data_IF_136114111105
#
_entry.id   IF_136114111105
#
_cell.length_a   1.000
_cell.length_b   1.000
_cell.length_c   1.000
_cell.angle_alpha   90.00
_cell.angle_beta   90.00
_cell.angle_gamma   90.00
#
_symmetry.space_group_name_H-M   'P 1'
#
loop_
_entity.id
_entity.type
_entity.pdbx_description
1 polymer ?
#
# COMPACT_ATOMS: atom_id res chain seq x y z
N UNK A 1 6.64 20.20 -5.33
CA UNK A 1 5.10 20.27 -4.65
C UNK A 1 4.34 19.28 -5.02
N UNK A 2 3.93 18.78 -6.30
CA UNK A 2 2.78 18.39 -7.20
C UNK A 2 3.50 16.69 -6.41
N UNK A 3 4.68 16.15 -6.65
CA UNK A 3 4.92 15.12 -6.03
C UNK A 3 4.88 14.44 -4.47
N UNK A 4 5.06 16.09 -3.41
CA UNK A 4 4.14 15.45 -1.78
C UNK A 4 2.62 15.72 -1.88
N UNK A 5 2.24 16.46 -2.50
CA UNK A 5 0.90 16.63 -2.87
C UNK A 5 0.03 14.78 -3.13
N UNK A 6 0.75 14.45 -4.38
CA UNK A 6 0.16 12.96 -4.87
C UNK A 6 0.62 11.91 -3.62
N UNK A 7 1.61 12.16 -2.89
CA UNK A 7 2.08 11.02 -1.77
C UNK A 7 0.68 11.65 -0.48
N UNK A 8 1.07 12.48 -0.49
CA UNK A 8 0.22 12.81 0.91
C UNK A 8 -1.55 12.65 0.60
N UNK A 9 -1.94 12.44 -0.55
CA UNK A 9 -3.25 12.20 -1.31
C UNK A 9 -3.21 10.63 -0.71
N UNK A 10 -2.51 9.81 -1.26
CA UNK A 10 -1.94 8.74 -1.48
C UNK A 10 -2.33 7.63 0.00
N UNK A 11 -1.13 8.76 1.15
CA UNK A 11 -1.46 8.37 2.49
C UNK A 11 -2.32 8.34 3.29
N UNK A 12 -3.18 9.55 3.08
CA UNK A 12 -4.42 9.50 3.52
C UNK A 12 -5.56 8.67 2.70
N UNK A 13 -5.58 8.31 1.49
CA UNK A 13 -6.75 7.28 1.45
C UNK A 13 -6.59 5.91 2.02
N UNK A 14 -7.80 5.15 2.01
CA UNK A 14 -7.90 3.84 1.93
C UNK A 14 -6.78 2.33 1.39
N UNK A 15 -6.77 3.04 0.11
CA UNK A 15 -5.81 2.65 -0.87
C UNK A 15 -6.35 3.11 -2.21
N UNK A 16 -5.50 2.51 -3.22
CA UNK A 16 -5.59 2.99 -4.58
C UNK A 16 -4.59 2.40 -5.62
N UNK A 17 -5.07 3.16 -6.94
CA UNK A 17 -4.20 2.07 -8.24
C UNK A 17 -3.84 3.24 -9.09
N UNK A 18 -2.82 3.34 -9.83
CA UNK A 18 -2.70 4.00 -10.83
C UNK A 18 -3.33 4.11 -11.89
N UNK A 19 -4.25 5.31 -12.72
CA UNK A 19 -4.59 4.96 -13.99
C UNK A 19 -3.93 4.39 -15.00
N UNK A 20 -4.50 3.35 -15.62
CA UNK A 20 -3.22 2.38 -16.65
C UNK A 20 -2.39 3.26 -17.44
N UNK A 21 -3.00 4.82 -18.02
CA UNK A 21 -1.99 6.24 -18.30
C UNK A 21 -1.18 6.67 -17.78
N UNK A 22 -1.27 6.34 -16.21
CA UNK A 22 0.03 7.24 -15.28
C UNK A 22 0.15 8.52 -14.93
N UNK A 23 -0.72 8.94 -15.35
CA UNK A 23 -1.11 10.64 -14.96
C UNK A 23 -2.28 10.60 -13.93
N UNK A 24 -2.92 9.90 -13.66
CA UNK A 24 -3.82 10.27 -12.62
C UNK A 24 -3.99 9.05 -11.93
N UNK A 25 -5.18 8.77 -10.94
CA UNK A 25 -4.90 7.66 -9.26
C UNK A 25 -6.37 7.72 -9.34
N UNK A 26 -7.14 7.00 -9.42
CA UNK A 26 -8.29 5.78 -8.53
C UNK A 26 -8.15 5.93 -6.68
N UNK A 27 -8.46 6.70 -5.90
CA UNK A 27 -8.04 6.71 -4.87
C UNK A 27 -9.48 6.26 -3.82
N UNK A 28 -9.34 5.45 -3.26
CA UNK A 28 -10.38 4.57 -2.52
C UNK A 28 -10.37 5.51 -0.88
N UNK A 29 -11.69 5.38 -0.72
CA UNK A 29 -11.76 5.96 1.05
C UNK A 29 -12.87 5.17 1.37
N UNK A 30 -12.40 4.92 2.85
CA UNK A 30 -13.57 4.38 3.52
C UNK A 30 -13.87 5.37 4.90
N UNK A 31 -14.84 5.83 4.05
CA UNK A 31 -15.48 6.55 5.43
C UNK A 31 -17.54 6.20 5.63
N UNK A 32 -18.27 6.58 6.83
CA UNK A 32 -19.26 6.55 7.10
C UNK A 32 -19.82 4.92 6.60
N UNK A 33 -19.37 3.94 6.87
CA UNK A 33 -19.52 2.31 6.45
C UNK A 33 -19.10 2.22 4.87
N UNK A 34 -18.77 3.71 4.05
CA UNK A 34 -18.94 3.62 2.48
C UNK A 34 -17.30 3.06 2.26
N UNK A 35 -17.29 2.20 0.83
CA UNK A 35 -15.84 2.60 -0.10
C UNK A 35 -16.24 3.80 -1.03
N UNK A 36 -15.37 4.60 -1.04
CA UNK A 36 -15.77 5.81 -2.23
C UNK A 36 -15.03 5.66 -3.02
N UNK A 37 -14.65 5.75 -4.12
CA UNK A 37 -13.71 6.07 -5.07
C UNK A 37 -13.55 7.26 -5.59
N UNK A 38 -12.21 7.69 -5.58
CA UNK A 38 -12.24 8.88 -6.59
C UNK A 38 -11.17 8.81 -7.66
N UNK A 39 -11.48 9.56 -8.36
CA UNK A 39 -10.54 10.00 -9.61
C UNK A 39 -9.38 11.63 -8.79
N UNK A 40 -8.24 11.29 -8.60
CA UNK A 40 -7.17 12.26 -8.62
C UNK A 40 -6.55 12.29 -9.88
N UNK A 41 -6.95 14.07 -10.35
CA UNK A 41 -5.98 14.35 -11.53
C UNK A 41 -4.44 15.12 -11.44
N UNK A 42 -3.72 14.70 -10.26
CA UNK A 42 -2.82 15.48 -10.09
C UNK A 42 -3.26 17.21 -9.11
N UNK A 43 -4.27 17.36 -9.55
CA UNK A 43 -4.59 18.84 -9.01
C UNK A 43 -5.58 18.90 -8.23
N UNK A 44 -6.91 18.38 -8.52
CA UNK A 44 -8.33 17.70 -8.19
C UNK A 44 -8.68 16.93 -8.38
N UNK A 45 -9.74 17.03 -7.20
CA UNK A 45 -10.64 15.17 -7.81
C UNK A 45 -11.50 15.43 -8.44
N UNK A 46 -12.02 14.52 -9.93
CA UNK A 46 -13.63 14.65 -10.48
C UNK A 46 -14.44 13.95 -9.86
N UNK A 47 -14.74 12.88 -10.59
CA UNK A 47 -15.56 11.43 -10.58
C UNK A 47 -15.33 11.18 -9.18
N UNK A 48 -16.51 10.55 -8.73
CA UNK A 48 -16.52 9.84 -7.74
C UNK A 48 -17.83 8.87 -7.55
N UNK A 49 -17.50 7.54 -7.09
CA UNK A 49 -18.19 6.62 -6.95
C UNK A 49 -18.79 6.08 -5.61
N UNK A 50 -19.78 5.29 -5.57
CA UNK A 50 -19.32 4.22 -4.22
C UNK A 50 -19.44 2.85 -4.36
N UNK A 51 -18.22 2.16 -4.47
CA UNK A 51 -17.90 1.11 -4.79
C UNK A 51 -18.27 -0.27 -3.78
N UNK A 52 -18.60 0.10 -2.87
CA UNK A 52 -19.35 -0.75 -1.63
C UNK A 52 -19.59 0.11 -0.82
N UNK A 53 -20.79 -0.62 0.47
CA UNK A 53 -21.24 -0.23 1.53
C UNK A 53 -20.79 -1.35 2.69
N UNK A 54 -21.34 -1.14 4.04
CA UNK A 54 -20.96 -2.40 5.07
C UNK A 54 -19.66 -1.84 5.01
N UNK A 55 -18.62 -1.51 4.95
CA UNK A 55 -16.94 -1.47 4.93
C UNK A 55 -16.51 -0.99 6.24
N UNK A 56 -15.79 -1.45 7.22
CA UNK A 56 -15.00 -0.37 8.13
C UNK A 56 -14.54 0.84 8.36
N UNK A 57 -15.33 1.55 8.54
CA UNK A 57 -14.64 2.81 8.84
C UNK A 57 -13.33 2.98 9.45
N UNK A 58 -13.01 3.27 8.35
CA UNK A 58 -11.02 4.29 8.40
C UNK A 58 -9.94 2.98 8.30
N UNK A 59 -11.10 1.93 7.76
CA UNK A 59 -9.99 1.15 7.39
C UNK A 59 -9.17 1.52 6.10
N UNK A 60 -8.03 -0.18 5.90
CA UNK A 60 -7.65 0.33 4.39
C UNK A 60 -8.50 -0.87 3.72
N UNK A 61 -7.95 -0.31 2.59
CA UNK A 61 -8.36 -0.90 1.07
C UNK A 61 -7.30 -1.10 -0.08
N UNK A 62 -7.73 -1.88 -1.23
CA UNK A 62 -6.75 -2.32 -2.10
C UNK A 62 -7.20 -2.43 -3.17
N UNK A 63 -6.63 -1.76 -4.44
CA UNK A 63 -7.14 -1.71 -5.74
C UNK A 63 -6.32 -1.98 -6.36
N UNK A 64 -6.57 -3.70 -7.36
CA UNK A 64 -5.65 -4.10 -8.21
C UNK A 64 -6.52 -4.25 -9.44
N UNK A 65 -5.09 -3.80 -10.24
CA UNK A 65 -5.41 -3.38 -11.40
C UNK A 65 -4.67 -4.89 -12.47
N UNK A 66 -5.06 -5.19 -13.04
CA UNK A 66 -4.73 -6.47 -13.77
C UNK A 66 -5.11 -6.20 -15.19
N UNK A 67 -4.87 -6.64 -16.39
CA UNK A 67 -5.04 -5.80 -17.74
C UNK A 67 -6.02 -6.27 -18.11
N UNK A 68 -7.15 -7.33 -17.58
CA UNK A 68 -8.24 -7.57 -17.73
C UNK A 68 -9.28 -7.69 -16.37
N UNK A 69 -8.81 -7.31 -15.63
CA UNK A 69 -9.14 -7.77 -14.26
C UNK A 69 -8.97 -5.95 -13.02
N UNK A 70 -10.45 -6.23 -12.77
CA UNK A 70 -10.50 -4.81 -12.16
C UNK A 70 -10.70 -5.53 -10.28
N UNK A 71 -10.12 -5.61 -9.24
CA UNK A 71 -10.83 -6.21 -8.18
C UNK A 71 -10.42 -5.24 -7.25
N UNK A 72 -11.15 -5.41 -6.22
CA UNK A 72 -10.64 -4.08 -4.64
C UNK A 72 -11.45 -5.45 -3.74
N UNK A 73 -10.00 -5.00 -2.89
CA UNK A 73 -10.22 -5.81 -1.50
C UNK A 73 -9.89 -4.61 -0.30
N UNK A 74 -11.54 -5.40 0.41
CA UNK A 74 -12.35 -4.20 1.35
C UNK A 74 -11.99 -4.90 2.63
N UNK A 75 -12.32 -4.32 3.81
CA UNK A 75 -12.75 -4.92 5.36
C UNK A 75 -14.21 -4.73 5.24
N UNK A 76 -14.88 -5.54 5.47
CA UNK A 76 -16.19 -5.20 5.76
C UNK A 76 -16.95 -4.62 7.08
N UNK A 77 -17.85 -4.17 7.57
CA UNK A 77 -18.10 -3.65 8.82
C UNK A 77 -17.66 -4.88 10.15
N UNK A 78 -18.06 -5.79 9.63
CA UNK A 78 -17.75 -7.24 10.70
C UNK A 78 -16.29 -7.58 11.13
N UNK A 79 -15.63 -6.54 9.96
CA UNK A 79 -14.33 -6.89 10.35
C UNK A 79 -13.55 -8.28 9.54
N UNK A 80 -14.43 -8.98 8.53
CA UNK A 80 -14.03 -9.69 7.43
C UNK A 80 -13.40 -9.09 6.03
N UNK A 81 -12.48 -9.80 5.84
CA UNK A 81 -11.76 -9.75 3.97
C UNK A 81 -13.53 -9.81 3.44
N UNK A 82 -13.47 -8.79 2.42
CA UNK A 82 -14.35 -8.78 1.41
C UNK A 82 -13.73 -8.53 -0.01
N UNK A 83 -13.71 -9.22 -1.13
CA UNK A 83 -13.77 -9.04 -2.64
C UNK A 83 -14.22 -8.34 -3.63
N UNK A 84 -14.31 -7.82 -4.26
CA UNK A 84 -14.98 -6.80 -5.37
C UNK A 84 -14.37 -6.75 -6.81
N UNK A 85 -15.07 -7.41 -7.56
CA UNK A 85 -15.08 -7.19 -8.93
C UNK A 85 -15.50 -6.86 -9.70
N UNK A 86 -14.89 -5.37 -10.80
CA UNK A 86 -15.57 -4.66 -11.58
C UNK A 86 -16.61 -5.54 -12.91
N UNK A 87 -17.51 -5.32 -12.90
CA UNK A 87 -18.80 -5.77 -14.19
C UNK A 87 -18.50 -4.84 -15.34
N UNK A 88 -17.65 -5.31 -16.59
CA UNK A 88 -18.08 -4.38 -17.18
C UNK A 88 -18.94 -4.26 -18.64
N UNK A 89 -20.23 -5.26 -18.12
CA UNK A 89 -20.97 -4.87 -18.58
C UNK A 89 -22.07 -3.85 -17.97
N UNK A 90 -22.41 -4.04 -16.85
CA UNK A 90 -22.85 -2.93 -15.97
C UNK A 90 -22.41 -1.80 -15.52
N UNK A 91 -21.31 -1.67 -15.76
CA UNK A 91 -20.48 -0.76 -15.33
C UNK A 91 -20.61 -0.25 -13.72
N UNK A 92 -20.81 -1.42 -12.97
CA UNK A 92 -20.81 -1.31 -11.41
C UNK A 92 -20.00 -2.43 -11.05
N UNK A 93 -19.56 -2.33 -9.08
CA UNK A 93 -19.09 -3.39 -8.74
C UNK A 93 -19.51 -4.24 -8.16
N UNK A 94 -19.12 -5.50 -8.22
CA UNK A 94 -20.03 -6.30 -7.65
C UNK A 94 -19.27 -7.66 -6.74
N UNK A 95 -19.69 -7.90 -5.63
CA UNK A 95 -19.00 -8.81 -4.53
C UNK A 95 -18.77 -10.21 -5.46
N UNK A 96 -17.20 -10.52 -4.98
CA UNK A 96 -16.68 -11.91 -5.30
C UNK A 96 -16.75 -13.05 -4.59
N UNK A 97 -17.34 -14.00 -4.57
CA UNK A 97 -17.28 -15.35 -3.36
C UNK A 97 -15.48 -15.71 -3.01
N UNK A 98 -15.06 -15.13 -2.01
CA UNK A 98 -14.37 -15.55 -1.14
C UNK A 98 -14.61 -16.23 -0.09
N UNK A 99 -13.19 -17.22 0.43
CA UNK A 99 -13.57 -17.38 1.72
C UNK A 99 -13.52 -17.06 2.80
N UNK A 100 -14.17 -17.13 4.07
CA UNK A 100 -13.96 -16.16 5.32
C UNK A 100 -13.15 -16.20 5.80
N UNK A 101 -12.33 -14.79 5.74
CA UNK A 101 -11.54 -14.80 6.64
C UNK A 101 -11.41 -13.15 7.69
N UNK A 102 -11.34 -13.49 8.95
CA UNK A 102 -11.37 -12.49 10.01
C UNK A 102 -10.38 -11.60 9.69
N UNK A 103 -9.96 -10.51 9.97
CA UNK A 103 -9.01 -9.05 10.26
C UNK A 103 -9.06 -9.07 11.41
N UNK A 104 -8.19 -8.69 11.75
CA UNK A 104 -7.81 -7.73 13.01
C UNK A 104 -8.75 -6.86 13.59
N UNK A 105 -9.44 -6.42 14.40
CA UNK A 105 -10.39 -5.13 14.67
C UNK A 105 -9.85 -4.08 14.29
N UNK A 106 -8.15 -3.42 14.84
CA UNK A 106 -7.42 -2.61 14.15
C UNK A 106 -6.49 -3.11 12.89
N UNK A 107 -6.60 -4.54 12.33
CA UNK A 107 -5.76 -4.43 11.45
C UNK A 107 -6.22 -3.60 9.96
N UNK A 108 -5.07 -4.32 9.26
CA UNK A 108 -4.97 -3.22 7.73
C UNK A 108 -4.46 -4.50 7.19
N UNK A 109 -5.12 -4.10 5.77
CA UNK A 109 -4.57 -4.95 4.23
C UNK A 109 -4.03 -4.75 3.58
N UNK A 110 -2.72 -4.74 2.92
CA UNK A 110 -2.34 -4.78 1.72
C UNK A 110 -2.04 -5.56 0.26
N UNK A 111 -1.66 -5.24 -0.76
CA UNK A 111 -2.03 -5.85 -2.30
C UNK A 111 -0.98 -6.06 -2.72
N UNK A 112 -0.08 -6.74 -2.95
CA UNK A 112 1.02 -6.79 -4.13
C UNK A 112 0.95 -7.66 -5.35
N UNK A 113 1.20 -7.44 -6.67
CA UNK A 113 1.85 -8.71 -6.98
C UNK A 113 3.17 -9.34 -7.49
N UNK A 114 3.28 -10.32 -7.25
CA UNK A 114 4.34 -11.35 -7.28
C UNK A 114 5.12 -11.21 -8.93
N UNK A 115 6.15 -11.74 -8.86
CA UNK A 115 6.56 -11.92 -10.64
C UNK A 115 5.71 -12.86 -11.62
N UNK A 116 5.23 -13.74 -10.79
CA UNK A 116 4.00 -14.67 -11.36
C UNK A 116 2.93 -13.99 -12.07
N UNK A 117 2.67 -12.40 -11.58
CA UNK A 117 1.44 -11.49 -11.84
C UNK A 117 0.47 -11.95 -11.17
N UNK A 118 0.69 -13.22 -10.08
CA UNK A 118 -0.20 -13.14 -9.11
C UNK A 118 -0.74 -12.52 -8.15
N UNK A 119 -1.61 -12.27 -7.67
CA UNK A 119 -2.62 -10.76 -6.55
C UNK A 119 -2.00 -11.76 -4.82
N UNK A 120 -1.08 -10.86 -4.13
CA UNK A 120 -1.16 -11.44 -2.75
C UNK A 120 -1.76 -10.46 -1.86
N UNK A 121 -2.14 -10.73 -1.00
CA UNK A 121 -3.21 -10.41 -0.13
C UNK A 121 -2.66 -10.24 1.46
N UNK A 122 -1.95 -9.40 2.16
CA UNK A 122 -1.42 -8.76 3.11
C UNK A 122 -2.29 -8.41 4.23
N UNK A 123 -2.44 -9.06 5.40
CA UNK A 123 -3.43 -8.43 6.66
C UNK A 123 -3.18 -9.37 7.32
N UNK A 124 -3.38 -8.92 8.90
CA UNK A 124 -2.73 -9.00 10.14
C UNK A 124 -4.66 -9.94 10.57
N UNK A 125 -4.50 -11.08 11.53
CA UNK A 125 -5.80 -11.84 12.06
C UNK A 125 -5.83 -11.08 13.39
N UNK A 126 -7.06 -12.30 13.77
CA UNK A 126 -7.74 -11.76 15.19
C UNK A 126 -6.76 -12.20 16.09
N UNK A 127 -5.74 -13.10 15.95
CA UNK A 127 -4.37 -13.18 16.84
C UNK A 127 -3.37 -12.46 16.94
N UNK A 128 -3.29 -11.24 15.54
CA UNK A 128 -2.15 -10.16 15.84
C UNK A 128 -0.96 -10.37 14.80
N UNK A 129 -1.46 -11.91 14.54
CA UNK A 129 -0.69 -12.62 13.15
C UNK A 129 -0.50 -12.09 11.69
N UNK A 130 0.17 -11.76 10.77
CA UNK A 130 0.66 -11.28 10.02
C UNK A 130 0.18 -12.36 8.73
N UNK A 131 -0.50 -12.25 7.91
CA UNK A 131 -0.95 -13.71 7.38
C UNK A 131 -0.57 -12.93 5.63
N UNK A 132 -0.19 -13.76 5.13
CA UNK A 132 -0.51 -13.99 3.36
C UNK A 132 -1.35 -14.52 2.76
N UNK A 133 -2.39 -13.97 1.77
CA UNK A 133 -2.86 -14.98 0.72
C UNK A 133 -2.73 -15.26 -0.27
N UNK A 134 -2.70 -16.05 -0.65
CA UNK A 134 -2.35 -16.30 -2.42
C UNK A 134 -3.84 -15.49 -3.55
N UNK A 135 -3.51 -15.89 -4.50
CA UNK A 135 -4.28 -16.05 -5.42
C UNK A 135 -6.19 -16.69 -5.30
N UNK A 136 -5.45 -17.94 -4.50
CA UNK A 136 -6.79 -18.60 -4.29
C UNK A 136 -7.29 -19.05 -2.80
N UNK A 137 -6.71 -17.61 -2.69
CA UNK A 137 -7.05 -17.09 -0.68
C UNK A 137 -6.52 -18.35 0.24
N UNK A 138 -5.74 -18.48 -0.26
CA UNK A 138 -5.07 -20.09 0.97
C UNK A 138 -4.32 -19.14 1.73
N UNK A 139 -4.52 -19.42 3.08
CA UNK A 139 -3.60 -18.51 3.80
C UNK A 139 -2.32 -19.08 4.18
N UNK A 140 -1.12 -18.34 4.47
CA UNK A 140 0.15 -18.46 4.92
C UNK A 140 0.58 -17.59 6.28
N UNK A 141 0.53 -18.20 7.43
CA UNK A 141 1.12 -17.27 8.66
C UNK A 141 2.45 -16.99 8.59
N UNK A 142 2.78 -15.54 8.58
CA UNK A 142 4.07 -14.92 8.30
C UNK A 142 4.64 -15.06 9.53
N UNK A 143 6.29 -15.38 9.66
CA UNK A 143 6.89 -16.16 11.00
C UNK A 143 7.77 -14.32 11.42
N UNK A 144 6.50 -13.90 11.61
CA UNK A 144 6.57 -12.11 12.36
C UNK A 144 5.56 -11.64 13.33
N UNK A 145 6.29 -10.87 13.84
CA UNK A 145 5.18 -9.78 15.20
C UNK A 145 5.24 -8.62 14.97
N UNK A 146 4.07 -8.29 14.32
CA UNK A 146 3.70 -6.91 14.12
C UNK A 146 2.74 -6.12 15.06
N UNK A 147 3.09 -4.48 15.57
CA UNK A 147 2.16 -4.42 16.64
C UNK A 147 0.54 -4.54 15.70
N UNK A 148 -0.49 -4.98 17.36
CA UNK A 148 -1.96 -4.83 16.66
C UNK A 148 -2.53 -3.78 16.13
N UNK A 149 -2.85 -3.87 14.87
CA UNK A 149 -3.20 -2.18 14.04
C UNK A 149 -2.10 -2.06 13.55
N UNK A 150 -0.99 -2.45 13.08
CA UNK A 150 0.47 -2.10 12.58
C UNK A 150 -0.56 -1.74 10.91
N UNK A 151 0.53 -0.66 10.38
CA UNK A 151 0.36 -0.30 9.17
C UNK A 151 0.74 -1.45 8.28
N UNK A 152 -0.25 -2.06 6.95
CA UNK A 152 0.89 -2.86 5.91
C UNK A 152 1.26 -1.87 4.72
N UNK A 153 2.45 -2.38 4.62
CA UNK A 153 2.37 -1.39 2.55
C UNK A 153 3.25 -2.64 1.88
N UNK A 154 3.54 -2.57 1.05
CA UNK A 154 4.02 -3.40 0.01
C UNK A 154 5.00 -2.93 -0.71
N UNK A 155 6.05 -3.33 -1.28
CA UNK A 155 7.05 -2.73 -2.26
C UNK A 155 7.05 -4.16 -3.23
N UNK A 156 7.40 -3.90 -4.47
CA UNK A 156 7.79 -4.98 -5.35
C UNK A 156 9.43 -4.72 -5.64
N UNK A 157 10.70 -5.61 -5.31
CA UNK A 157 12.00 -5.07 -5.46
C UNK A 157 12.83 -6.18 -5.40
N UNK A 158 13.46 -5.62 -6.64
CA UNK A 158 14.56 -7.26 -6.96
C UNK A 158 13.42 -8.48 -7.38
N UNK A 159 12.56 -8.63 -7.94
CA UNK A 159 11.33 -9.69 -7.93
C UNK A 159 10.79 -10.49 -6.88
N UNK A 160 11.05 -9.65 -5.88
CA UNK A 160 10.19 -10.30 -4.55
C UNK A 160 9.17 -9.29 -4.17
N UNK A 161 8.51 -9.59 -3.15
CA UNK A 161 7.42 -8.89 -2.55
C UNK A 161 8.11 -8.44 -1.25
N UNK A 162 8.19 -7.43 -1.03
CA UNK A 162 8.75 -7.02 0.39
C UNK A 162 7.55 -6.17 1.16
N UNK A 163 7.06 -6.99 2.08
CA UNK A 163 6.06 -6.86 2.93
C UNK A 163 6.37 -5.69 3.87
N UNK A 164 5.77 -4.48 4.03
CA UNK A 164 6.33 -3.80 5.63
C UNK A 164 5.53 -3.63 6.77
N UNK A 165 5.84 -3.62 7.96
CA UNK A 165 4.87 -3.36 8.82
C UNK A 165 5.91 -2.54 10.31
N UNK A 166 5.09 -2.71 11.13
CA UNK A 166 5.65 -2.03 12.87
C UNK A 166 6.12 -3.29 13.70
N UNK A 167 7.25 -3.49 13.71
CA UNK A 167 7.52 -4.70 15.04
C UNK A 167 6.81 -4.55 16.75
N UNK A 168 6.55 -5.25 16.49
CA UNK A 168 6.64 -5.22 18.11
C UNK A 168 7.53 -5.48 18.90
N UNK A 169 8.76 -5.83 18.38
CA UNK A 169 10.12 -6.17 19.39
C UNK A 169 10.69 -4.74 19.35
N UNK A 170 10.82 -4.20 18.37
CA UNK A 170 11.24 -2.37 18.94
C UNK A 170 10.67 -1.28 18.42
N UNK A 171 9.27 -1.62 17.90
CA UNK A 171 8.13 -0.19 17.19
C UNK A 171 9.38 0.27 16.27
N UNK A 172 10.00 -0.55 15.21
CA UNK A 172 10.70 -0.08 14.27
C UNK A 172 9.61 -0.77 12.80
N UNK A 173 9.87 0.11 12.06
CA UNK A 173 9.71 -0.26 10.05
C UNK A 173 10.42 -1.85 9.48
N UNK A 174 9.85 -2.67 9.65
CA UNK A 174 10.34 -4.37 9.23
C UNK A 174 9.76 -4.64 7.51
N UNK A 175 10.23 -5.06 7.13
CA UNK A 175 9.87 -6.41 6.09
C UNK A 175 10.17 -7.58 6.35
N UNK A 176 9.08 -8.26 5.41
CA UNK A 176 9.38 -9.89 5.69
C UNK A 176 9.56 -9.87 4.02
N UNK A 177 10.23 -10.65 3.49
CA UNK A 177 10.32 -11.31 1.95
C UNK A 177 10.75 -12.90 2.21
N UNK A 178 10.03 -13.44 0.71
CA UNK A 178 10.35 -14.70 0.68
C UNK A 178 11.89 -14.89 0.19
N UNK A 179 12.71 -15.36 0.54
CA UNK A 179 13.85 -16.02 0.38
C UNK A 179 14.27 -17.22 -0.47
N UNK A 180 12.76 -17.93 -1.01
CA UNK A 180 12.84 -19.44 -1.93
C UNK A 180 11.81 -20.43 -0.93
N UNK A 181 11.14 -21.13 -2.18
CA UNK A 181 10.11 -21.98 -1.24
C UNK A 181 9.05 -21.38 -0.65
N UNK A 182 8.68 -22.19 0.62
CA UNK A 182 8.18 -21.27 1.73
C UNK A 182 8.64 -20.57 2.95
N UNK A 183 10.29 -19.95 3.00
CA UNK A 183 10.71 -19.79 3.76
C UNK A 183 10.89 -17.84 3.49
N UNK A 184 10.60 -17.82 4.74
CA UNK A 184 10.44 -15.82 4.99
C UNK A 184 11.20 -15.53 6.06
N UNK A 185 11.98 -14.56 5.73
CA UNK A 185 12.96 -13.78 6.37
C UNK A 185 12.38 -12.14 7.00
N UNK A 186 12.77 -12.29 8.11
CA UNK A 186 12.16 -11.11 8.63
C UNK A 186 13.48 -10.02 8.70
N UNK A 187 13.41 -8.60 8.17
CA UNK A 187 14.42 -8.03 8.46
C UNK A 187 13.97 -6.46 8.71
N UNK A 188 14.90 -6.11 9.54
CA UNK A 188 14.79 -4.47 9.80
C UNK A 188 15.14 -3.51 8.80
N UNK A 189 14.22 -2.55 8.46
CA UNK A 189 14.55 -1.53 7.70
C UNK A 189 15.54 -0.22 7.99
N UNK A 190 15.14 0.16 9.13
CA UNK A 190 15.38 1.58 9.96
C UNK A 190 15.75 1.40 11.26
N UNK A 191 16.77 1.47 12.08
CA UNK A 191 16.15 2.04 13.68
C UNK A 191 15.42 3.02 14.29
N UNK A 192 14.96 3.35 13.28
CA UNK A 192 13.51 4.60 13.89
C UNK A 192 12.26 4.08 14.16
N UNK A 193 12.53 4.50 15.66
CA UNK A 193 11.00 3.97 16.47
C UNK A 193 10.02 4.66 16.74
N UNK A 194 8.79 4.49 16.74
CA UNK A 194 7.57 5.16 16.03
C UNK A 194 7.12 4.56 17.67
N UNK A 195 7.27 4.29 18.69
CA UNK A 195 7.12 4.14 19.90
C UNK A 195 5.98 4.93 20.73
N UNK A 196 7.02 6.71 20.25
CA UNK A 196 6.02 7.99 20.74
C UNK A 196 4.81 8.56 19.96
N UNK A 197 5.00 8.18 18.76
CA UNK A 197 4.58 8.76 17.60
C UNK A 197 3.77 7.49 16.45
N UNK A 198 2.50 7.17 16.84
CA UNK A 198 2.13 6.24 16.75
C UNK A 198 2.12 6.69 14.60
N UNK A 199 2.03 5.65 14.26
CA UNK A 199 2.07 5.48 12.54
C UNK A 199 0.57 5.42 12.17
N UNK A 200 -0.20 6.69 11.06
CA UNK A 200 -1.14 6.61 10.27
C UNK A 200 -1.12 5.50 8.91
N UNK A 201 -0.24 5.65 8.43
CA UNK A 201 -0.03 4.96 7.16
C UNK A 201 1.59 5.61 6.75
N UNK A 202 2.19 4.18 6.07
CA UNK A 202 3.20 4.75 5.34
C UNK A 202 3.38 4.13 3.89
N UNK A 203 4.47 4.67 2.82
CA UNK A 203 4.47 3.80 1.54
C UNK A 203 5.82 3.91 1.47
N UNK A 204 6.65 2.90 1.23
CA UNK A 204 7.89 2.60 1.14
C UNK A 204 8.43 2.20 -0.50
N UNK A 205 9.57 2.47 -0.70
CA UNK A 205 9.78 2.32 -2.25
C UNK A 205 11.65 2.60 -2.25
N UNK A 206 12.06 2.05 -3.37
CA UNK A 206 13.89 1.60 -3.58
C UNK A 206 13.84 3.15 -4.09
N UNK A 207 14.71 4.04 -3.50
CA UNK A 207 15.48 5.43 -4.26
C UNK A 207 16.53 4.14 -5.81
N UNK A 208 16.38 4.36 -6.87
CA UNK A 208 16.78 4.16 -8.22
C UNK A 208 18.23 4.38 -7.82
N UNK A 209 18.50 5.74 -7.69
CA UNK A 209 20.35 6.33 -7.19
C UNK A 209 20.90 6.06 -6.31
N UNK A 210 20.32 5.47 -5.13
CA UNK A 210 21.24 4.93 -3.61
C UNK A 210 20.84 3.34 -3.70
N UNK A 211 20.08 3.03 -4.12
CA UNK A 211 19.56 1.38 -3.93
C UNK A 211 18.99 1.47 -2.43
N UNK A 212 18.80 2.47 -1.81
CA UNK A 212 18.27 2.60 -0.32
C UNK A 212 16.90 2.28 -0.50
N UNK A 213 16.22 1.63 0.99
CA UNK A 213 14.20 1.89 0.70
C UNK A 213 14.36 3.08 1.38
N UNK A 214 12.94 3.92 1.18
CA UNK A 214 12.35 5.12 1.40
C UNK A 214 11.45 4.84 1.82
N UNK A 215 10.64 4.77 3.02
CA UNK A 215 9.95 5.26 3.54
C UNK A 215 9.85 6.49 4.20
N UNK A 216 8.15 7.28 3.51
CA UNK A 216 7.50 8.31 3.82
C UNK A 216 6.08 8.06 5.03
N UNK A 217 6.44 8.38 6.05
CA UNK A 217 5.45 8.10 7.14
C UNK A 217 4.46 9.66 7.40
N UNK A 218 2.73 9.16 7.34
CA UNK A 218 2.04 10.12 7.96
C UNK A 218 1.91 9.61 8.99
N UNK A 219 1.81 10.02 10.31
CA UNK A 219 1.84 10.39 11.97
C UNK A 219 0.36 10.79 11.95
N UNK A 220 0.23 10.11 12.97
CA UNK A 220 -1.70 10.54 13.94
C UNK A 220 -1.61 11.86 13.68
N UNK A 221 -0.36 12.93 14.46
CA UNK A 221 -0.45 13.95 14.32
C UNK A 221 -0.42 14.58 12.99
N UNK A 222 -0.18 14.19 11.83
CA UNK A 222 -0.43 14.37 10.09
C UNK A 222 0.92 15.30 9.87
N UNK A 223 1.75 14.68 11.07
CA UNK A 223 3.37 15.39 10.42
C UNK A 223 3.73 14.33 9.01
N UNK A 224 4.43 14.25 8.34
CA UNK A 224 5.23 13.79 7.37
C UNK A 224 6.86 13.88 7.72
N UNK A 225 6.72 12.32 7.46
CA UNK A 225 8.56 11.84 8.07
C UNK A 225 8.61 11.09 6.65
N UNK A 226 10.53 11.32 6.55
CA UNK A 226 11.06 10.45 5.83
C UNK A 226 12.24 9.49 6.44
N UNK A 227 12.07 8.21 6.48
CA UNK A 227 13.07 7.73 6.87
C UNK A 227 13.56 6.69 5.93
N UNK A 228 15.25 6.38 6.20
CA UNK A 228 15.66 5.83 5.04
C UNK A 228 16.07 4.76 5.49
N UNK A 229 16.32 3.80 5.19
CA UNK A 229 16.55 2.11 5.53
C UNK A 229 17.51 1.78 4.29
N UNK A 230 18.53 0.36 4.74
CA UNK A 230 19.12 -0.23 4.30
C UNK A 230 18.63 -1.23 3.81
N UNK A 231 18.70 -2.19 1.96
CA UNK A 231 18.12 -3.30 1.56
C UNK A 231 18.23 -4.23 2.73
N UNK A 232 19.72 -4.27 3.44
CA UNK A 232 20.30 -5.63 3.98
C UNK A 232 20.48 -5.93 5.20
N UNK A 233 19.48 -5.32 5.61
CA UNK A 233 19.50 -5.75 7.14
C UNK A 233 20.89 -5.30 7.70
N UNK A 234 21.59 -4.78 7.27
CA UNK A 234 23.22 -4.26 7.38
C UNK A 234 22.73 -3.53 8.81
N UNK A 235 23.92 -3.13 9.65
CA UNK A 235 24.03 -2.63 10.68
C UNK A 235 24.16 -1.56 10.99
N UNK A 236 24.20 -0.55 9.58
CA UNK A 236 24.62 0.87 9.16
C UNK A 236 22.81 1.43 9.12
N UNK A 237 21.85 0.64 9.65
CA UNK A 237 20.75 0.99 9.40
C UNK A 237 20.17 2.50 10.00
N UNK A 238 19.68 3.68 9.75
CA UNK A 238 19.89 4.76 10.17
C UNK A 238 19.14 4.80 11.34
N UNK A 239 19.27 5.64 12.66
CA UNK A 239 18.09 5.86 13.53
C UNK A 239 17.45 7.24 13.26
N UNK A 240 18.00 7.81 11.79
CA UNK A 240 17.42 9.50 11.96
C UNK A 240 16.42 9.33 10.88
N UNK A 241 14.96 9.61 11.39
CA UNK A 241 13.88 10.46 10.70
C UNK A 241 13.87 12.06 10.61
N UNK A 242 13.67 12.55 9.26
CA UNK A 242 13.26 13.90 8.66
C UNK A 242 11.86 14.10 9.00
N UNK A 243 11.64 15.42 9.11
CA UNK A 243 10.33 15.81 9.19
C UNK A 243 10.62 16.59 8.02
N UNK A 244 9.54 16.17 7.01
CA UNK A 244 9.03 16.66 5.97
C UNK A 244 7.86 17.83 5.70
N UNK A 245 7.65 18.34 7.04
CA UNK A 245 6.09 18.88 6.92
C UNK A 245 4.89 18.26 7.49
N UNK A 246 3.71 19.04 7.46
CA UNK A 246 2.36 18.36 7.70
C UNK A 246 1.62 18.58 6.90
N UNK A 247 0.56 17.72 7.03
CA UNK A 247 -0.79 17.19 6.38
C UNK A 247 -1.87 18.00 6.76
N UNK A 248 -2.61 18.98 6.49
CA UNK A 248 -3.75 20.10 7.06
C UNK A 248 -4.88 19.21 6.75
N UNK A 249 -6.11 19.83 7.25
CA UNK A 249 -7.59 19.18 7.41
C UNK A 249 -7.72 19.15 5.54
N UNK A 250 -7.21 19.42 5.09
CA UNK A 250 -7.56 19.59 3.60
C UNK A 250 -7.22 18.12 2.81
N UNK A 251 -6.16 17.82 3.49
CA UNK A 251 -5.10 16.88 2.82
C UNK A 251 -4.03 17.05 2.11
N UNK A 252 -3.74 18.69 2.07
CA UNK A 252 -2.34 19.31 1.68
C UNK A 252 -1.38 19.57 1.93
N UNK A 253 -0.33 19.41 1.89
CA UNK A 253 0.62 18.87 1.77
C UNK A 253 1.31 20.88 2.09
N UNK A 254 1.82 20.95 3.76
CA UNK A 254 2.54 22.25 4.18
C UNK A 254 3.91 21.74 4.63
N UNK A 255 4.77 22.42 4.10
CA UNK A 255 6.19 22.05 4.27
C UNK A 255 6.71 22.56 5.48
N UNK A 256 7.31 22.00 6.14
CA UNK A 256 8.49 22.60 7.70
C UNK A 256 9.42 23.64 7.07
N UNK A 257 10.32 23.68 5.99
CA UNK A 257 11.17 24.46 5.19
C UNK A 257 11.06 24.80 3.79
N UNK A 258 11.16 25.39 3.24
CA UNK A 258 11.80 25.82 2.07
C UNK A 258 12.34 24.99 1.38
N UNK A 259 13.11 24.63 2.13
CA UNK A 259 14.08 22.89 1.07
C UNK A 259 13.32 21.99 0.60
N UNK A 260 12.68 21.38 1.26
CA UNK A 260 11.82 20.70 1.26
C UNK A 260 10.70 21.02 -0.25
N UNK A 261 10.43 21.98 -0.34
CA UNK A 261 10.21 22.14 -1.65
C UNK A 261 10.25 21.11 -2.65
N UNK A 262 11.53 21.24 -3.25
CA UNK A 262 12.36 20.96 -3.87
C UNK A 262 13.10 19.00 -3.95
N UNK A 263 12.53 18.66 -2.91
CA UNK A 263 12.98 17.25 -2.91
C UNK A 263 12.14 15.96 -3.86
N UNK A 264 12.77 15.31 -4.17
CA UNK A 264 12.04 14.52 -5.03
C UNK A 264 11.83 13.46 -4.07
N UNK A 265 10.39 12.79 -4.86
CA UNK A 265 9.83 11.61 -4.00
C UNK A 265 10.16 10.44 -4.78
N UNK A 266 10.67 9.11 -4.37
CA UNK A 266 10.50 7.94 -4.94
C UNK A 266 9.46 7.14 -4.83
N UNK A 267 8.81 6.90 -5.64
CA UNK A 267 7.46 6.35 -5.71
C UNK A 267 7.56 4.61 -5.68
N UNK A 268 6.86 4.08 -5.39
CA UNK A 268 6.51 2.58 -5.57
C UNK A 268 6.11 2.25 -6.68
N UNK A 269 6.78 1.13 -7.17
CA UNK A 269 6.25 0.89 -8.69
C UNK A 269 5.04 -0.18 -8.07
N UNK A 270 3.81 0.62 -9.02
CA UNK A 270 2.79 -0.04 -9.18
C UNK A 270 2.60 -0.56 -10.57
N UNK A 271 3.36 -1.68 -10.77
CA UNK A 271 2.90 -2.25 -11.74
C UNK A 271 1.13 -2.13 -12.40
N UNK A 272 1.38 -1.37 -13.07
CA UNK A 272 0.01 -1.72 -14.41
C UNK A 272 0.87 -2.72 -15.25
N UNK A 273 0.18 -4.10 -15.14
CA UNK A 273 0.56 -4.90 -16.41
C UNK A 273 -0.55 -4.81 -17.60
N UNK A 274 0.82 -3.41 -18.14
CA UNK A 274 0.28 -3.51 -19.58
C UNK A 274 1.41 -4.41 -20.57
N UNK A 275 -0.07 -5.31 -21.10
CA UNK A 275 0.79 -6.78 -21.81
C UNK A 275 1.14 -6.29 -23.15
N UNK A 276 2.31 -6.28 -22.93
CA UNK A 276 2.99 -6.07 -24.54
C UNK A 276 2.47 -6.91 -25.85
N UNK A 277 1.46 -6.54 -26.11
CA UNK A 277 1.00 -6.82 -27.26
C UNK A 277 2.78 -6.56 -28.53
N UNK A 278 3.34 -7.84 -28.58
CA UNK A 278 4.24 -8.11 -29.73
C UNK A 278 3.39 -8.48 -30.93
N UNK A 279 2.69 -7.27 -31.55
CA UNK A 279 2.33 -7.14 -32.77
C UNK A 279 3.61 -7.78 -34.11
N UNK A 280 3.74 -8.69 -34.23
CA UNK A 280 4.18 -9.07 -35.57
C UNK A 280 3.57 -8.76 -36.59
N UNK A 281 3.83 -7.37 -36.93
CA UNK A 281 3.43 -6.80 -38.90
C UNK A 281 4.25 -7.93 -39.40
N UNK A 282 3.18 -8.47 -40.09
CA UNK A 282 3.12 -9.30 -41.35
C UNK A 282 3.47 -8.28 -41.94
N UNK A 283 4.38 -7.61 -43.11
CA UNK A 283 4.48 -7.21 -44.74
C UNK A 283 3.94 -7.90 -45.45
N UNK A 284 2.88 -7.92 -45.93
CA UNK A 284 2.57 -8.37 -47.13
C UNK A 284 3.48 -7.65 -48.39
N UNK A 285 4.39 -8.09 -49.12
CA UNK A 285 4.93 -7.98 -50.44
C UNK A 285 4.65 -8.77 -51.64
#
# INVERSE_FOLDING_TARGET
MAQFQDLTRRLLAAGGAMHPEGKSMYLLYADRSSLISKHWTGNAFGDQDIVATSVRTNSTASYVLAPNSRRIICISSSSALRALTYNDEDEEWVDDTIPHHDVHPEGKIATSFGADNRAYVFFQDPAGRLIQLDDAWNPTVLPVEPVAGSPITTAFVENKIHTFYISAKDNCIHYVIQEGGNSWSDKLMSKCSFEEEKVKRFSVGKNEESGALEAYVLTEKSALLQVVGNQDGTADAGEEKTVLGKVDQTGTFVAGTSAECCRRVWRPVYYVVVPVYSGRYWCCC
#
